data_IF_082113898892
#
_entry.id   IF_082113898892
#
_cell.length_a   1.000
_cell.length_b   1.000
_cell.length_c   1.000
_cell.angle_alpha   90.00
_cell.angle_beta   90.00
_cell.angle_gamma   90.00
#
_symmetry.space_group_name_H-M   'P 1'
#
loop_
_entity.id
_entity.type
_entity.pdbx_description
1 polymer ?
#
# COMPACT_ATOMS: atom_id res chain seq x y z
N UNK A 1 -20.31 21.50 1.49
CA UNK A 1 -20.10 20.56 2.26
C UNK A 1 -20.63 20.76 3.22
N UNK A 2 -21.21 19.66 4.17
CA UNK A 2 -21.80 19.40 5.23
C UNK A 2 -21.41 18.88 6.23
N UNK A 3 -21.35 19.11 7.77
CA UNK A 3 -20.91 18.85 8.58
C UNK A 3 -20.93 16.87 8.08
N UNK A 4 -21.66 16.66 8.12
CA UNK A 4 -21.31 14.93 8.01
C UNK A 4 -20.30 14.36 6.50
N UNK A 5 -20.18 15.12 5.34
CA UNK A 5 -18.92 15.21 4.75
C UNK A 5 -17.87 15.68 4.92
N UNK A 6 -17.58 16.54 5.86
CA UNK A 6 -16.33 17.26 6.63
C UNK A 6 -15.90 15.92 7.62
N UNK A 7 -17.18 15.12 8.48
CA UNK A 7 -16.30 14.07 9.22
C UNK A 7 -16.31 13.02 8.74
N UNK A 8 -16.91 12.58 7.59
CA UNK A 8 -15.87 11.45 6.37
C UNK A 8 -15.34 11.51 6.07
N UNK A 9 -15.11 12.55 5.17
CA UNK A 9 -13.48 13.04 4.71
C UNK A 9 -12.33 13.24 5.81
N UNK A 10 -12.58 13.58 7.04
CA UNK A 10 -11.60 13.44 7.65
C UNK A 10 -11.08 12.05 7.79
N UNK A 11 -11.98 10.97 8.35
CA UNK A 11 -11.60 10.01 8.46
C UNK A 11 -10.73 9.11 7.11
N UNK A 12 -11.51 9.67 6.09
CA UNK A 12 -11.06 8.45 4.66
C UNK A 12 -9.39 9.62 4.86
N UNK A 13 -9.76 10.53 4.98
CA UNK A 13 -8.22 11.44 5.08
C UNK A 13 -6.69 10.29 6.09
N UNK A 14 -7.33 10.57 7.64
CA UNK A 14 -6.39 9.59 8.04
C UNK A 14 -6.09 8.73 7.66
N UNK A 15 -7.25 7.68 7.37
CA UNK A 15 -7.01 5.85 6.85
C UNK A 15 -5.40 6.39 5.36
N UNK A 16 -5.81 7.44 4.79
CA UNK A 16 -5.08 7.87 3.03
C UNK A 16 -3.66 8.09 3.55
N UNK A 17 -3.64 8.93 4.63
CA UNK A 17 -2.33 8.71 5.38
C UNK A 17 -1.13 7.55 5.57
N UNK A 18 -1.83 6.56 5.87
CA UNK A 18 -1.30 5.16 6.60
C UNK A 18 -0.92 4.42 5.46
N UNK A 19 -1.68 4.50 4.25
CA UNK A 19 -2.19 3.55 2.86
C UNK A 19 -0.67 4.59 2.19
N UNK A 20 -0.63 5.87 1.85
CA UNK A 20 0.32 6.19 1.36
C UNK A 20 2.07 5.99 1.65
N UNK A 21 2.40 5.78 2.86
CA UNK A 21 3.30 5.26 3.30
C UNK A 21 3.31 4.08 3.55
N UNK A 22 2.34 2.64 3.21
CA UNK A 22 2.76 1.69 2.89
C UNK A 22 3.14 1.66 1.65
N UNK A 23 2.62 2.40 0.56
CA UNK A 23 2.63 2.21 -1.00
C UNK A 23 4.45 2.60 -0.81
N UNK A 24 4.71 3.60 -0.24
CA UNK A 24 5.67 3.67 -0.64
C UNK A 24 7.21 3.22 0.31
N UNK A 25 6.55 2.14 1.39
CA UNK A 25 7.30 1.47 1.70
C UNK A 25 7.20 0.18 1.06
N UNK A 26 6.31 -0.51 0.51
CA UNK A 26 6.60 -1.59 -0.77
C UNK A 26 7.23 -1.24 -2.04
N UNK A 27 8.04 -0.30 -2.31
CA UNK A 27 8.31 0.28 -3.34
C UNK A 27 10.20 0.09 -3.12
N UNK A 28 10.28 -1.31 -2.24
CA UNK A 28 11.41 -1.24 -1.97
C UNK A 28 11.47 -2.39 -2.88
N UNK A 29 10.54 -2.95 -3.25
CA UNK A 29 10.69 -4.50 -4.22
C UNK A 29 10.74 -3.67 -5.29
N UNK A 30 11.44 -4.17 -6.19
CA UNK A 30 11.94 -3.27 -7.49
C UNK A 30 10.30 -4.04 -8.74
N UNK A 31 9.97 -4.98 -8.20
CA UNK A 31 8.78 -5.59 -9.01
C UNK A 31 7.83 -4.50 -9.23
N UNK A 32 7.60 -3.79 -8.53
CA UNK A 32 6.77 -2.76 -7.94
C UNK A 32 7.40 -1.27 -7.46
N UNK A 33 8.51 -0.58 -7.72
CA UNK A 33 9.05 0.41 -7.96
C UNK A 33 9.43 0.52 -9.78
N UNK A 34 9.79 -0.20 -10.38
CA UNK A 34 10.49 -0.11 -11.58
C UNK A 34 9.09 -0.46 -12.60
N UNK A 35 9.04 -0.77 -13.90
CA UNK A 35 8.14 -0.71 -14.74
C UNK A 35 8.06 -2.94 -14.91
N UNK A 36 7.14 -2.65 -14.80
CA UNK A 36 6.74 -4.37 -14.22
C UNK A 36 6.42 -4.88 -15.91
N UNK A 37 7.37 -5.75 -16.20
CA UNK A 37 7.55 -5.95 -17.88
C UNK A 37 6.36 -7.15 -18.35
N UNK A 38 6.08 -8.19 -16.70
CA UNK A 38 5.23 -8.97 -17.06
C UNK A 38 3.82 -8.83 -17.54
N UNK A 39 3.29 -9.52 -18.63
CA UNK A 39 1.97 -9.06 -18.55
C UNK A 39 1.40 -10.61 -18.75
N UNK A 40 1.26 -11.50 -18.06
CA UNK A 40 0.92 -12.44 -17.56
C UNK A 40 -0.43 -12.25 -16.69
N UNK A 41 -1.42 -12.63 -16.98
CA UNK A 41 -2.88 -12.21 -16.21
C UNK A 41 -2.41 -12.74 -14.74
N UNK A 42 -3.19 -11.84 -14.04
CA UNK A 42 -3.19 -11.58 -12.79
C UNK A 42 -1.93 -11.46 -11.65
N UNK A 43 -0.73 -11.30 -12.68
CA UNK A 43 1.04 -11.24 -11.73
C UNK A 43 1.24 -10.04 -11.59
N UNK A 44 0.78 -8.86 -12.21
CA UNK A 44 0.66 -7.36 -11.54
C UNK A 44 0.37 -7.08 -10.29
N UNK A 45 -0.92 -7.84 -10.31
CA UNK A 45 -2.03 -7.87 -8.51
C UNK A 45 -1.33 -8.75 -7.80
N UNK A 46 -0.61 -9.66 -8.19
CA UNK A 46 0.01 -10.95 -7.38
C UNK A 46 1.68 -10.52 -6.53
N UNK A 47 2.31 -9.53 -7.39
CA UNK A 47 3.35 -8.66 -7.40
C UNK A 47 3.58 -7.41 -6.25
N UNK A 48 1.75 -6.62 -6.71
CA UNK A 48 1.22 -5.83 -5.11
C UNK A 48 0.94 -6.56 -3.50
N UNK A 49 0.55 -8.03 -4.19
CA UNK A 49 -0.16 -8.78 -2.49
C UNK A 49 0.86 -9.11 -2.16
N UNK A 50 1.92 -9.60 -2.40
CA UNK A 50 3.51 -9.97 -2.34
C UNK A 50 4.19 -8.89 -1.90
N UNK A 51 4.64 -8.07 -2.51
CA UNK A 51 4.98 -6.65 -1.53
C UNK A 51 4.41 -5.81 -0.47
N UNK A 52 2.85 -5.82 -0.23
CA UNK A 52 2.49 -5.70 0.83
C UNK A 52 2.69 -6.50 2.35
N UNK A 53 2.11 -8.24 1.78
CA UNK A 53 2.76 -9.22 2.60
C UNK A 53 3.93 -9.04 3.13
N UNK A 54 5.24 -8.21 2.46
CA UNK A 54 6.67 -8.43 2.97
C UNK A 54 6.76 -7.21 3.52
N UNK A 55 5.66 -6.46 3.49
CA UNK A 55 5.31 -4.73 4.52
C UNK A 55 5.19 -5.43 5.48
N UNK A 56 3.93 -6.18 5.79
CA UNK A 56 3.46 -6.35 6.90
C UNK A 56 4.45 -7.23 7.49
N UNK A 57 4.94 -8.69 7.36
CA UNK A 57 5.80 -9.11 7.69
C UNK A 57 7.03 -8.22 8.51
N UNK A 58 7.55 -7.34 7.66
CA UNK A 58 8.70 -6.77 8.41
C UNK A 58 8.29 -5.90 9.46
N UNK A 59 6.77 -5.09 9.33
CA UNK A 59 6.31 -4.23 10.46
C UNK A 59 6.28 -5.20 11.52
N UNK A 60 5.64 -6.43 11.34
CA UNK A 60 5.39 -7.46 12.65
C UNK A 60 6.99 -7.81 13.34
N UNK A 61 8.09 -8.02 12.25
CA UNK A 61 9.24 -8.37 13.24
C UNK A 61 10.27 -7.57 13.66
N UNK A 62 9.84 -6.12 12.88
CA UNK A 62 10.34 -4.78 13.70
C UNK A 62 10.35 -4.46 14.89
N UNK A 63 9.74 -4.91 15.67
CA UNK A 63 9.33 -4.50 17.08
C UNK A 63 10.01 -5.96 17.88
N UNK A 64 10.47 -7.04 17.60
CA UNK A 64 10.68 -7.68 18.54
C UNK A 64 12.67 -7.73 18.51
#
# INVERSE_FOLDING_TARGET
MTAEDKSLNRVISSVRIQVEHAIASIKRCRMVKDIFRNWADGLSDLAIEVACALHNWRLAFRLL
#
